data_IF_327147558275
#
_entry.id   IF_327147558275
#
_cell.length_a   1.000
_cell.length_b   1.000
_cell.length_c   1.000
_cell.angle_alpha   90.00
_cell.angle_beta   90.00
_cell.angle_gamma   90.00
#
_symmetry.space_group_name_H-M   'P 1'
#
loop_
_entity.id
_entity.type
_entity.pdbx_description
1 polymer ?
#
# COMPACT_ATOMS: atom_id res chain seq x y z
N UNK A 1 -13.86 -2.72 28.86
CA UNK A 1 -13.57 -2.17 27.41
C UNK A 1 -12.50 -1.32 27.70
N UNK A 2 -11.44 -0.94 26.90
CA UNK A 2 -10.75 0.43 26.65
C UNK A 2 -11.33 1.25 25.67
N UNK A 3 -11.70 2.24 26.61
CA UNK A 3 -12.09 3.55 25.62
C UNK A 3 -11.06 4.66 24.47
N UNK A 4 -11.30 4.38 23.34
CA UNK A 4 -10.96 4.96 22.41
C UNK A 4 -11.33 6.20 21.59
N UNK A 5 -10.53 7.56 21.47
CA UNK A 5 -10.99 8.40 21.27
C UNK A 5 -10.28 8.97 20.60
N UNK A 6 -10.92 10.24 19.49
CA UNK A 6 -10.06 10.86 17.99
C UNK A 6 -8.98 11.14 18.33
N UNK A 7 -8.69 11.96 19.40
CA UNK A 7 -7.13 12.60 20.16
C UNK A 7 -6.25 11.13 20.38
N UNK A 8 -6.58 9.82 20.68
CA UNK A 8 -5.89 9.01 20.77
C UNK A 8 -4.98 8.55 19.70
N UNK A 9 -3.60 8.21 19.76
CA UNK A 9 -2.71 7.68 19.28
C UNK A 9 -3.18 6.12 18.47
N UNK A 10 -3.22 6.42 16.79
CA UNK A 10 -3.73 5.32 16.83
C UNK A 10 -2.29 4.32 16.19
N UNK A 11 -1.25 5.14 15.90
CA UNK A 11 0.30 4.53 15.51
C UNK A 11 1.59 5.63 15.61
N UNK A 12 2.56 5.03 15.90
CA UNK A 12 3.85 5.79 15.44
C UNK A 12 4.50 4.99 14.16
N UNK A 13 5.51 5.82 13.74
CA UNK A 13 6.53 5.87 12.62
C UNK A 13 7.65 6.18 13.03
N UNK A 14 8.36 6.24 13.04
CA UNK A 14 9.71 6.73 13.13
C UNK A 14 10.50 6.82 11.57
N UNK A 15 11.05 7.94 11.55
CA UNK A 15 12.10 8.53 10.54
C UNK A 15 13.25 8.62 10.71
N UNK A 16 14.16 8.69 9.83
CA UNK A 16 15.97 8.87 10.20
C UNK A 16 16.08 10.20 10.83
N UNK A 17 15.37 11.47 10.48
CA UNK A 17 15.84 12.32 11.31
C UNK A 17 17.14 12.86 10.64
N UNK A 18 17.05 14.88 10.66
CA UNK A 18 18.00 15.00 9.11
C UNK A 18 19.64 14.87 10.50
N UNK A 19 19.37 14.79 12.01
CA UNK A 19 20.47 14.82 12.68
C UNK A 19 20.99 13.66 13.08
N UNK A 20 20.44 12.09 12.18
CA UNK A 20 20.91 10.96 12.78
C UNK A 20 20.29 10.60 13.75
N UNK A 21 19.59 11.31 14.24
CA UNK A 21 18.36 10.43 15.50
C UNK A 21 17.31 10.45 15.18
N UNK A 22 16.41 9.54 15.26
CA UNK A 22 14.51 9.13 14.98
C UNK A 22 14.16 9.82 15.21
N UNK A 23 12.90 10.15 14.36
CA UNK A 23 12.36 11.36 15.13
C UNK A 23 10.71 10.13 15.10
N UNK A 24 10.40 10.41 16.10
CA UNK A 24 8.79 9.98 16.04
C UNK A 24 7.66 10.55 15.56
N UNK A 25 6.86 10.44 14.70
CA UNK A 25 5.67 11.04 13.83
C UNK A 25 4.45 9.92 14.42
N UNK A 26 3.17 10.64 15.57
CA UNK A 26 2.75 10.06 16.05
C UNK A 26 1.37 10.22 15.06
N UNK A 27 0.61 9.86 14.92
CA UNK A 27 -0.38 9.71 14.38
C UNK A 27 -1.50 9.67 15.16
N UNK A 28 -2.91 10.64 14.90
CA UNK A 28 -3.71 10.38 16.07
C UNK A 28 -5.28 9.23 15.04
N UNK A 29 -5.83 8.65 15.84
CA UNK A 29 -7.31 8.20 15.30
C UNK A 29 -7.95 9.29 14.26
N UNK A 30 -7.87 10.83 14.75
CA UNK A 30 -8.76 11.92 14.12
C UNK A 30 -8.08 11.79 12.37
N UNK A 31 -6.52 11.81 12.10
CA UNK A 31 -5.84 12.42 11.84
C UNK A 31 -6.22 10.90 10.15
N UNK A 32 -5.77 10.05 10.82
CA UNK A 32 -5.76 8.54 9.92
C UNK A 32 -7.46 8.80 9.77
N UNK A 33 -8.52 8.94 9.97
CA UNK A 33 -9.88 8.68 9.54
C UNK A 33 -9.92 10.21 8.94
N UNK A 34 -9.47 11.25 8.81
CA UNK A 34 -9.71 12.39 7.75
C UNK A 34 -8.80 12.01 6.34
N UNK A 35 -7.43 10.93 6.57
CA UNK A 35 -6.97 11.06 5.55
C UNK A 35 -7.67 9.65 4.96
N UNK A 36 -8.27 8.53 5.29
CA UNK A 36 -9.44 7.51 4.96
C UNK A 36 -10.47 8.25 3.92
N UNK A 37 -10.70 9.23 4.58
CA UNK A 37 -12.25 9.91 3.87
C UNK A 37 -11.42 10.49 2.60
N UNK A 38 -10.44 11.26 2.58
CA UNK A 38 -10.12 11.86 1.59
C UNK A 38 -9.56 10.89 0.87
N UNK A 39 -9.21 9.71 0.76
CA UNK A 39 -9.26 8.73 -0.40
C UNK A 39 -10.25 8.14 -0.84
N UNK A 40 -11.94 7.74 -0.21
CA UNK A 40 -12.67 7.56 -0.29
C UNK A 40 -12.78 8.75 -1.35
N UNK A 41 -12.96 10.25 -1.16
CA UNK A 41 -13.87 11.16 -1.77
C UNK A 41 -13.24 11.18 -3.32
N UNK A 42 -12.24 10.77 -3.79
CA UNK A 42 -11.06 10.52 -4.90
C UNK A 42 -11.15 8.89 -5.29
N UNK A 43 -12.17 8.41 -4.75
CA UNK A 43 -12.21 6.75 -5.60
C UNK A 43 -10.95 6.16 -5.45
N UNK A 44 -9.85 6.02 -4.86
CA UNK A 44 -8.62 5.45 -4.56
C UNK A 44 -9.14 3.94 -4.41
N UNK A 45 -10.00 3.67 -3.44
CA UNK A 45 -10.67 1.96 -3.25
C UNK A 45 -11.95 2.16 -3.22
N UNK A 46 -12.37 0.86 -3.77
CA UNK A 46 -13.67 0.94 -3.88
C UNK A 46 -14.01 -0.95 -3.49
N UNK A 47 -15.12 -1.39 -3.13
CA UNK A 47 -15.54 -2.33 -2.57
C UNK A 47 -15.19 -3.89 -3.61
N UNK A 48 -15.08 -3.60 -4.95
CA UNK A 48 -14.19 -3.97 -5.60
C UNK A 48 -13.01 -5.15 -5.91
N UNK A 49 -12.34 -3.84 -5.34
CA UNK A 49 -11.30 -3.64 -5.40
C UNK A 49 -10.42 -5.06 -4.44
N UNK A 50 -9.32 -5.62 -5.20
CA UNK A 50 -7.98 -6.49 -4.47
C UNK A 50 -6.83 -5.57 -4.32
N UNK A 51 -6.34 -4.90 -3.58
CA UNK A 51 -5.45 -4.67 -2.73
C UNK A 51 -4.35 -5.30 -2.72
N UNK A 52 -3.13 -5.51 -2.79
CA UNK A 52 -1.85 -5.98 -2.40
C UNK A 52 -0.86 -4.87 -1.56
N UNK A 53 -0.64 -5.59 -0.68
CA UNK A 53 0.41 -5.05 0.32
C UNK A 53 1.87 -5.41 0.21
N UNK A 54 2.66 -4.40 -0.29
CA UNK A 54 3.62 -3.91 -0.18
C UNK A 54 4.38 -3.09 0.64
N UNK A 55 3.66 -2.19 1.34
CA UNK A 55 3.87 -1.25 2.05
C UNK A 55 4.86 -2.17 3.67
N UNK A 56 6.14 -1.63 4.11
CA UNK A 56 6.58 -1.77 4.84
C UNK A 56 6.25 -1.74 5.86
N UNK A 57 6.13 -2.08 7.05
CA UNK A 57 5.28 -1.70 8.30
C UNK A 57 5.59 -0.55 9.00
N UNK A 58 7.39 0.36 8.64
CA UNK A 58 8.16 1.48 8.63
C UNK A 58 7.40 2.49 7.98
N UNK A 59 6.59 2.31 6.97
CA UNK A 59 6.42 3.33 6.15
C UNK A 59 4.85 3.64 6.29
N UNK A 60 3.96 4.45 6.28
CA UNK A 60 2.49 5.24 6.51
C UNK A 60 1.75 4.68 4.85
N UNK A 61 2.33 3.99 4.10
CA UNK A 61 1.32 3.61 2.78
C UNK A 61 1.14 2.59 3.68
N UNK A 62 1.91 1.40 4.88
CA UNK A 62 1.42 0.27 4.93
C UNK A 62 -0.04 0.33 5.74
N UNK A 63 -0.20 1.54 5.96
CA UNK A 63 -1.43 2.14 7.26
C UNK A 63 -2.80 2.63 5.94
N UNK A 64 -2.36 2.64 4.59
CA UNK A 64 -3.30 3.09 3.40
C UNK A 64 -3.73 2.14 3.16
N UNK A 65 -2.66 0.74 2.64
CA UNK A 65 -2.88 -0.32 2.08
C UNK A 65 -3.89 -1.17 3.13
N UNK A 66 -3.77 -1.61 4.04
CA UNK A 66 -4.54 -2.39 5.13
C UNK A 66 -5.71 -1.51 5.71
N UNK A 67 -5.89 -0.57 6.00
CA UNK A 67 -7.55 0.48 6.36
C UNK A 67 -7.98 1.27 5.13
N UNK A 68 -7.04 1.54 3.94
CA UNK A 68 -8.22 1.72 3.09
C UNK A 68 -8.65 0.40 2.52
N UNK A 69 -8.30 -0.46 2.29
CA UNK A 69 -8.78 -2.04 1.79
C UNK A 69 -10.35 -2.08 2.76
N UNK A 70 -9.72 -2.20 4.07
CA UNK A 70 -10.87 -3.16 5.41
C UNK A 70 -11.73 -2.38 5.51
N UNK A 71 -11.36 -0.64 5.31
CA UNK A 71 -13.02 0.42 5.19
C UNK A 71 -13.94 0.74 4.11
N UNK A 72 -13.47 -0.05 2.87
CA UNK A 72 -13.62 -0.19 1.83
C UNK A 72 -14.97 -1.54 1.61
N UNK A 73 -14.69 -2.41 2.46
CA UNK A 73 -15.18 -4.15 2.28
C UNK A 73 -14.27 -4.45 0.97
N UNK A 74 -12.93 -4.17 0.46
CA UNK A 74 -12.61 -4.53 -0.38
C UNK A 74 -12.22 -5.59 0.56
N UNK A 75 -11.23 -6.59 -0.97
CA UNK A 75 -9.57 -7.63 -0.56
C UNK A 75 -8.32 -7.17 -0.30
N UNK A 76 -8.11 -7.53 0.77
CA UNK A 76 -6.32 -7.61 1.04
C UNK A 76 -5.51 -8.96 0.71
N UNK A 77 -4.61 -8.35 0.14
CA UNK A 77 -3.80 -9.26 -0.10
C UNK A 77 -1.80 -9.33 0.57
N UNK A 78 -1.74 -10.12 1.59
CA UNK A 78 -0.65 -10.41 1.87
C UNK A 78 0.28 -11.08 0.92
N UNK A 79 1.61 -10.33 0.22
CA UNK A 79 2.84 -11.14 0.25
C UNK A 79 3.82 -11.60 1.35
N UNK A 80 4.13 -13.15 0.73
CA UNK A 80 5.18 -13.17 1.60
C UNK A 80 6.02 -12.14 1.67
N UNK A 81 7.04 -12.53 3.12
CA UNK A 81 8.38 -11.72 3.15
C UNK A 81 9.29 -12.09 2.10
N UNK A 82 9.70 -11.05 1.63
CA UNK A 82 10.81 -10.17 0.30
C UNK A 82 10.00 -10.88 -1.24
N UNK A 83 8.60 -10.70 -1.33
CA UNK A 83 7.99 -11.39 -2.16
C UNK A 83 7.34 -9.91 -3.00
N UNK A 84 7.84 -9.25 -2.60
CA UNK A 84 7.09 -7.64 -3.11
C UNK A 84 9.03 -7.57 -4.13
N UNK A 85 10.07 -7.99 -4.07
CA UNK A 85 11.58 -7.86 -4.60
C UNK A 85 11.27 -9.19 -5.60
N UNK A 86 10.53 -10.34 -5.45
CA UNK A 86 10.91 -11.61 -6.50
C UNK A 86 9.18 -10.75 -7.50
N UNK A 87 9.51 -10.18 -8.51
CA UNK A 87 8.64 -10.14 -9.53
C UNK A 87 8.53 -11.48 -10.04
N UNK A 88 8.45 -12.37 -10.37
CA UNK A 88 7.95 -13.65 -10.88
C UNK A 88 7.04 -14.06 -9.82
N UNK A 89 6.84 -14.08 -8.43
CA UNK A 89 6.08 -14.22 -8.05
C UNK A 89 5.19 -12.96 -7.35
N UNK A 90 5.88 -11.67 -7.81
CA UNK A 90 5.12 -10.72 -7.60
C UNK A 90 3.41 -10.79 -8.83
N UNK A 91 4.24 -10.96 -10.21
CA UNK A 91 3.43 -11.20 -11.60
C UNK A 91 2.49 -12.11 -11.52
N UNK A 92 2.96 -13.88 -10.98
CA UNK A 92 1.98 -14.23 -10.39
C UNK A 92 0.47 -14.27 -9.64
N UNK A 93 1.08 -13.37 -8.69
CA UNK A 93 -0.06 -12.65 -7.53
C UNK A 93 -0.99 -12.27 -8.36
N UNK A 94 -0.57 -11.03 -9.11
CA UNK A 94 -1.32 -9.94 -9.38
C UNK A 94 -2.43 -10.90 -10.22
N UNK A 95 -1.71 -11.74 -11.33
CA UNK A 95 -2.76 -12.42 -12.27
C UNK A 95 -3.61 -13.37 -11.21
N UNK A 96 -3.17 -14.39 -10.05
CA UNK A 96 -3.69 -15.47 -9.26
C UNK A 96 -4.98 -14.45 -8.45
N UNK A 97 -4.69 -13.48 -8.30
CA UNK A 97 -5.17 -12.60 -7.50
C UNK A 97 -6.03 -11.24 -7.93
N UNK A 98 -6.05 -11.60 -8.55
CA UNK A 98 -6.70 -10.49 -9.74
C UNK A 98 -6.74 -9.33 -9.25
N UNK A 99 -5.05 -8.61 -8.65
CA UNK A 99 -5.18 -7.52 -8.10
C UNK A 99 -5.47 -6.42 -8.86
N UNK A 100 -6.08 -5.64 -8.46
CA UNK A 100 -6.87 -4.31 -9.11
C UNK A 100 -5.98 -2.85 -8.54
N UNK A 101 -5.74 -3.16 -7.38
CA UNK A 101 -4.69 -1.75 -6.73
C UNK A 101 -3.02 -2.35 -6.33
N UNK A 102 -2.57 -1.85 -7.07
CA UNK A 102 -0.53 -1.54 -6.34
C UNK A 102 -0.23 -0.14 -6.44
N UNK A 103 0.68 0.38 -4.74
CA UNK A 103 1.26 1.20 -4.92
C UNK A 103 2.80 0.96 -4.66
N UNK A 104 3.58 1.44 -5.40
CA UNK A 104 5.48 1.26 -5.76
C UNK A 104 6.05 2.46 -5.53
N UNK A 105 6.86 2.92 -5.35
CA UNK A 105 8.41 3.87 -4.87
C UNK A 105 8.79 3.62 -6.80
N UNK A 106 8.85 4.97 -7.14
CA UNK A 106 9.41 5.02 -8.25
C UNK A 106 10.54 4.18 -8.90
N UNK A 107 11.39 3.79 -8.26
CA UNK A 107 12.47 3.00 -8.17
C UNK A 107 12.61 1.46 -8.72
N UNK A 108 11.13 0.98 -7.46
CA UNK A 108 10.60 0.10 -7.55
C UNK A 108 9.43 -0.36 -8.74
N UNK A 109 8.88 0.65 -9.04
CA UNK A 109 7.70 1.17 -10.05
C UNK A 109 8.94 0.35 -11.27
N UNK A 110 9.51 1.25 -11.23
CA UNK A 110 10.59 1.45 -12.76
C UNK A 110 11.52 -0.03 -13.15
N UNK A 111 11.18 -0.96 -12.12
CA UNK A 111 12.45 -2.09 -12.19
C UNK A 111 11.15 -3.06 -12.35
N UNK A 112 10.06 -2.99 -11.94
CA UNK A 112 9.05 -3.78 -12.18
C UNK A 112 8.28 -4.14 -13.51
N UNK A 113 8.00 -2.49 -14.25
CA UNK A 113 7.93 -2.54 -15.09
C UNK A 113 9.04 -2.84 -16.56
N UNK A 114 10.23 -2.55 -15.71
CA UNK A 114 11.35 -3.38 -16.85
C UNK A 114 11.34 -4.54 -17.49
N UNK A 115 10.80 -5.70 -15.99
CA UNK A 115 11.11 -6.89 -15.95
C UNK A 115 9.52 -7.38 -16.25
N UNK A 116 8.23 -6.79 -16.27
CA UNK A 116 6.89 -7.18 -16.89
C UNK A 116 6.80 -6.96 -18.72
N UNK A 117 7.82 -5.90 -19.03
CA UNK A 117 7.82 -5.72 -20.34
C UNK A 117 8.98 -6.81 -21.09
N UNK A 118 9.38 -7.64 -20.66
CA UNK A 118 10.05 -8.73 -21.25
C UNK A 118 9.11 -9.42 -22.31
N UNK A 119 9.33 -9.85 -23.59
CA UNK A 119 8.62 -10.92 -24.15
C UNK A 119 8.14 -12.05 -23.81
N UNK A 120 8.66 -12.71 -22.44
CA UNK A 120 8.34 -14.02 -22.06
C UNK A 120 7.38 -13.62 -20.96
N UNK A 121 7.22 -12.84 -20.45
CA UNK A 121 6.12 -12.30 -19.26
C UNK A 121 4.39 -12.00 -19.78
N UNK A 122 3.95 -12.27 -19.01
CA UNK A 122 2.36 -12.46 -18.96
C UNK A 122 1.90 -11.13 -19.20
N UNK A 123 1.10 -10.62 -19.63
CA UNK A 123 0.44 -9.25 -19.60
C UNK A 123 -0.25 -9.35 -18.56
N UNK A 124 -0.27 -8.24 -17.44
CA UNK A 124 -0.68 -8.27 -16.36
C UNK A 124 -1.65 -6.38 -16.14
N UNK A 125 -1.51 -5.79 -16.93
CA UNK A 125 -1.89 -4.42 -17.24
C UNK A 125 -3.66 -4.52 -17.15
N UNK A 126 -4.27 -5.66 -17.74
CA UNK A 126 -5.58 -5.70 -17.57
C UNK A 126 -6.07 -5.71 -16.23
N UNK A 127 -5.68 -6.33 -15.40
CA UNK A 127 -6.28 -6.43 -13.55
C UNK A 127 -6.29 -5.24 -13.44
N UNK A 128 -5.18 -4.46 -13.46
CA UNK A 128 -5.16 -2.91 -12.35
C UNK A 128 -6.41 -2.30 -12.73
N UNK A 129 -6.97 -1.80 -12.04
CA UNK A 129 -7.68 -0.21 -11.91
C UNK A 129 -6.72 0.95 -11.74
N UNK A 130 -5.90 0.66 -11.00
CA UNK A 130 -5.12 1.59 -10.29
C UNK A 130 -3.73 0.86 -10.08
N UNK A 131 -2.68 1.28 -10.78
CA UNK A 131 -1.60 1.58 -10.15
C UNK A 131 -0.41 2.50 -9.68
N UNK A 132 -0.21 2.95 -8.62
CA UNK A 132 0.09 4.19 -8.02
C UNK A 132 1.70 4.19 -7.52
N UNK A 133 2.31 5.66 -8.02
CA UNK A 133 3.55 5.97 -7.62
C UNK A 133 3.74 6.71 -6.70
N UNK A 134 4.47 6.72 -5.13
CA UNK A 134 5.07 7.82 -4.46
C UNK A 134 6.51 7.61 -3.64
N UNK A 135 6.46 8.88 -3.24
CA UNK A 135 7.88 8.97 -2.18
C UNK A 135 8.91 8.81 -2.78
N UNK A 136 10.60 8.69 -1.90
CA UNK A 136 11.26 8.82 -2.97
C UNK A 136 11.90 7.40 -2.87
#
# INVERSE_FOLDING_TARGET
SITITPNDIAYIIFTSGSIGIPKAIQARHENLINFMNSLVRIDVFNKDDTVVQIGRCSFDIHVQEILGTLMRGATLVMVHPGGTLDFDYLSNTVQMKEITYMFMVPSLLQSFFTFIAQPSKTTISKYFRSLCSGGR
#
